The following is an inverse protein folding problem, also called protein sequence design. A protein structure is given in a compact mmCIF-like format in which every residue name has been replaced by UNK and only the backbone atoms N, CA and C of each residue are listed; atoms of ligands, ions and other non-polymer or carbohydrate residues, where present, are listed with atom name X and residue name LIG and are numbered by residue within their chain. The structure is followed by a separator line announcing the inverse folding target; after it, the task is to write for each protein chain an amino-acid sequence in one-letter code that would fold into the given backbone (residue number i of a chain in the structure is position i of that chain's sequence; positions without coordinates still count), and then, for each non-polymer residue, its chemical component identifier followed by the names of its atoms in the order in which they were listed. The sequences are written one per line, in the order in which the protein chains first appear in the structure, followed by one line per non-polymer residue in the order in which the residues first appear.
data_IF_996021684287
#
_entry.id   IF_996021684287
#
_cell.length_a   1.000
_cell.length_b   1.000
_cell.length_c   1.000
_cell.angle_alpha   90.00
_cell.angle_beta   90.00
_cell.angle_gamma   90.00
#
_symmetry.space_group_name_H-M   'P 1'
#
loop_
_entity.id
_entity.type
_entity.pdbx_description
1 polymer ?
#
# COMPACT_ATOMS: atom_id res chain seq x y z
N UNK A 1 -12.29 17.56 23.17
CA UNK A 1 -13.12 17.11 21.88
C UNK A 1 -14.14 18.27 21.62
N UNK A 2 -13.23 18.81 20.39
CA UNK A 2 -13.79 20.18 19.87
C UNK A 2 -13.81 20.50 18.53
N UNK A 3 -12.71 19.44 18.02
CA UNK A 3 -13.03 19.61 16.50
C UNK A 3 -13.96 18.80 15.43
N UNK A 4 -14.56 17.82 16.34
CA UNK A 4 -15.99 16.96 15.82
C UNK A 4 -16.41 16.61 16.63
N UNK A 5 -18.10 16.85 16.06
CA UNK A 5 -18.71 16.67 16.75
C UNK A 5 -19.50 15.26 16.98
N UNK A 6 -19.58 14.14 15.57
CA UNK A 6 -20.03 13.12 16.08
C UNK A 6 -18.67 12.34 15.35
N UNK A 7 -18.62 10.87 15.94
CA UNK A 7 -17.08 10.00 15.23
C UNK A 7 -17.37 10.28 13.38
N UNK A 8 -18.84 10.28 12.83
CA UNK A 8 -18.95 10.22 11.46
C UNK A 8 -18.34 10.95 10.82
N UNK A 9 -18.12 12.16 11.76
CA UNK A 9 -17.13 13.51 11.42
C UNK A 9 -15.71 13.58 11.17
N UNK A 10 -15.32 12.06 11.17
CA UNK A 10 -13.93 12.20 11.20
C UNK A 10 -13.14 11.81 9.96
N UNK A 11 -12.29 12.81 9.02
CA UNK A 11 -12.01 12.96 8.55
C UNK A 11 -11.16 11.54 7.78
N UNK A 12 -11.17 10.53 6.75
CA UNK A 12 -10.62 8.79 6.58
C UNK A 12 -8.76 9.35 7.29
N UNK A 13 -8.29 10.54 6.47
CA UNK A 13 -6.92 10.45 7.25
C UNK A 13 -6.49 10.77 8.32
N UNK A 14 -6.95 11.35 9.14
CA UNK A 14 -6.99 11.46 10.94
C UNK A 14 -7.18 10.35 11.19
N UNK A 15 -8.24 9.44 10.82
CA UNK A 15 -8.58 8.38 11.76
C UNK A 15 -7.39 7.48 11.12
N UNK A 16 -6.77 7.41 9.38
CA UNK A 16 -6.02 6.57 9.70
C UNK A 16 -4.41 6.74 10.10
N UNK A 17 -4.71 8.08 11.06
CA UNK A 17 -3.20 8.61 11.17
C UNK A 17 -3.10 8.28 13.28
N UNK A 18 -4.09 8.46 13.52
CA UNK A 18 -4.40 8.09 14.74
C UNK A 18 -4.94 6.71 15.21
N UNK A 19 -4.74 5.81 14.25
CA UNK A 19 -5.51 4.28 14.90
C UNK A 19 -4.11 3.60 15.63
N UNK A 20 -4.17 2.69 16.46
CA UNK A 20 -3.02 2.39 17.36
C UNK A 20 -2.43 1.06 15.49
N UNK A 21 -1.24 1.17 15.76
CA UNK A 21 -0.51 0.32 15.00
C UNK A 21 -0.90 -1.28 15.29
N UNK A 22 -1.03 -1.68 14.23
CA UNK A 22 -1.01 -3.18 14.12
C UNK A 22 0.41 -3.95 14.52
N UNK A 23 0.36 -4.68 15.69
CA UNK A 23 1.43 -5.65 16.25
C UNK A 23 2.71 -4.35 16.31
N UNK A 24 3.88 -4.91 17.00
CA UNK A 24 5.13 -3.83 17.13
C UNK A 24 5.82 -3.26 15.94
N UNK A 25 5.52 -3.81 14.87
CA UNK A 25 6.24 -3.58 13.54
C UNK A 25 5.70 -3.03 12.26
N UNK A 26 4.44 -3.23 12.51
CA UNK A 26 3.47 -2.05 11.26
C UNK A 26 3.62 -0.64 11.73
N UNK A 27 4.03 0.13 11.03
CA UNK A 27 3.95 1.67 10.99
C UNK A 27 2.43 2.15 10.23
N UNK A 28 1.48 1.21 10.65
CA UNK A 28 -0.01 1.93 10.03
C UNK A 28 -0.99 0.82 10.96
N UNK A 29 -1.83 1.94 11.41
CA UNK A 29 -3.11 1.19 11.92
C UNK A 29 -3.84 0.22 10.83
N UNK A 30 -4.98 -0.69 11.35
CA UNK A 30 -5.73 -1.87 10.68
C UNK A 30 -6.55 -0.91 8.90
N UNK A 31 -6.98 0.57 9.20
CA UNK A 31 -7.50 0.80 8.34
C UNK A 31 -6.85 0.92 7.09
N UNK A 32 -6.27 2.02 7.86
CA UNK A 32 -4.73 2.52 6.76
C UNK A 32 -3.86 1.09 6.38
N UNK A 33 -3.26 0.09 6.56
CA UNK A 33 -3.02 -1.04 6.04
C UNK A 33 -3.28 -1.83 5.11
N UNK A 34 -5.00 -2.05 5.86
CA UNK A 34 -6.06 -3.05 4.65
C UNK A 34 -6.09 -2.06 3.01
N UNK A 35 -6.20 -0.77 3.40
CA UNK A 35 -6.37 0.02 1.88
C UNK A 35 -5.10 0.23 1.33
N UNK A 36 -3.90 0.65 2.41
CA UNK A 36 -2.63 0.42 1.32
C UNK A 36 -2.29 -0.57 0.69
N UNK A 37 -2.57 -2.10 1.30
CA UNK A 37 -2.35 -3.24 0.94
C UNK A 37 -3.17 -3.73 -0.30
N UNK A 38 -4.20 -3.51 -0.33
CA UNK A 38 -4.70 -4.03 -1.19
C UNK A 38 -4.72 -2.46 -2.52
N UNK A 39 -4.09 -1.36 -2.11
CA UNK A 39 -3.96 -0.19 -3.40
C UNK A 39 -2.47 -0.38 -3.76
N UNK A 40 -1.36 -1.16 -3.27
CA UNK A 40 -0.19 -1.91 -3.64
C UNK A 40 -0.39 -3.51 -4.43
N UNK A 41 -1.28 -4.21 -3.56
CA UNK A 41 -1.86 -5.33 -5.09
C UNK A 41 -2.52 -4.93 -6.00
N UNK A 42 -3.43 -4.24 -6.01
CA UNK A 42 -3.83 -3.53 -7.37
C UNK A 42 -3.09 -2.75 -7.99
N UNK A 43 -1.94 -2.12 -8.00
CA UNK A 43 -0.94 -1.42 -8.74
C UNK A 43 -0.01 -1.92 -9.69
N UNK A 44 0.48 -3.74 -8.39
CA UNK A 44 1.42 -4.43 -9.06
C UNK A 44 0.79 -5.26 -10.51
N UNK A 45 -0.27 -6.00 -9.73
CA UNK A 45 -0.82 -6.32 -10.60
C UNK A 45 -2.08 -6.17 -11.92
N UNK A 46 -1.98 -4.60 -11.72
CA UNK A 46 -2.62 -3.82 -12.86
C UNK A 46 -1.47 -3.48 -13.76
N UNK A 47 -0.30 -3.33 -13.56
CA UNK A 47 0.97 -3.03 -14.55
C UNK A 47 1.48 -4.23 -14.87
N UNK A 48 1.02 -3.76 -16.24
CA UNK A 48 1.78 -4.92 -17.40
C UNK A 48 3.34 -4.91 -17.58
N UNK A 49 3.74 -3.66 -16.99
CA UNK A 49 5.51 -3.70 -17.17
C UNK A 49 5.80 -3.35 -15.74
N UNK A 50 5.15 -4.24 -14.57
CA UNK A 50 5.70 -4.19 -13.42
C UNK A 50 6.82 -5.47 -13.66
N UNK A 51 8.13 -4.95 -13.20
CA UNK A 51 9.35 -5.02 -13.31
C UNK A 51 9.31 -6.81 -13.04
N UNK A 52 9.02 -7.52 -12.38
CA UNK A 52 8.97 -9.29 -12.25
C UNK A 52 8.36 -9.63 -13.12
N UNK A 53 7.12 -9.44 -14.08
CA UNK A 53 6.94 -10.06 -15.32
C UNK A 53 7.66 -10.20 -16.41
N UNK A 54 8.01 -12.16 -16.55
CA UNK A 54 8.70 -12.57 -17.56
C UNK A 54 7.80 -12.67 -18.96
N UNK A 55 8.35 -13.20 -19.71
CA UNK A 55 7.74 -14.08 -21.20
C UNK A 55 6.70 -12.87 -22.13
N UNK A 56 7.47 -11.34 -22.06
CA UNK A 56 6.71 -10.28 -22.22
C UNK A 56 7.68 -9.86 -23.32
N UNK A 57 7.72 -9.17 -24.54
CA UNK A 57 8.50 -8.53 -25.70
C UNK A 57 9.31 -7.35 -24.93
N UNK A 58 8.86 -6.81 -23.40
CA UNK A 58 9.66 -6.03 -22.96
C UNK A 58 10.10 -6.37 -21.32
N UNK A 59 9.97 -7.74 -21.27
CA UNK A 59 10.47 -7.83 -19.80
C UNK A 59 11.79 -7.75 -19.48
N UNK A 60 12.34 -7.90 -18.46
CA UNK A 60 13.75 -7.40 -17.83
C UNK A 60 14.64 -9.22 -17.99
N UNK A 61 15.51 -8.93 -18.65
CA UNK A 61 16.33 -10.53 -18.79
C UNK A 61 16.71 -10.66 -17.39
N UNK A 62 17.22 -11.99 -17.01
CA UNK A 62 17.80 -12.27 -15.86
C UNK A 62 19.32 -11.03 -15.40
N UNK A 63 19.74 -11.08 -16.43
CA UNK A 63 21.06 -10.46 -15.77
C UNK A 63 20.82 -9.17 -15.02
N UNK A 64 19.64 -8.60 -15.99
CA UNK A 64 18.92 -7.20 -15.39
C UNK A 64 17.68 -7.35 -14.26
N UNK A 65 17.31 -8.20 -14.02
CA UNK A 65 17.03 -8.63 -12.65
C UNK A 65 17.52 -8.32 -11.47
N UNK A 66 18.59 -9.15 -11.60
CA UNK A 66 19.53 -9.18 -11.10
C UNK A 66 20.54 -8.15 -10.44
N UNK A 67 20.69 -6.73 -11.00
CA UNK A 67 20.23 -5.78 -10.60
C UNK A 67 19.36 -4.84 -10.01
N UNK A 68 18.52 -5.20 -9.93
CA UNK A 68 17.12 -4.50 -9.07
C UNK A 68 16.74 -4.98 -8.20
N UNK A 69 17.14 -6.20 -7.65
CA UNK A 69 16.20 -7.54 -6.63
C UNK A 69 17.32 -6.68 -5.61
#
# INVERSE_FOLDING_TARGET
KTAYQSVDDIDLYIGCLFETHVESESLMGPTALCITAEQFQKTKNGDRYFYDIGDQPNSFTPDQLDQIR
#
